data_IF_318175204390
#
_entry.id   IF_318175204390
#
_cell.length_a   1.000
_cell.length_b   1.000
_cell.length_c   1.000
_cell.angle_alpha   90.00
_cell.angle_beta   90.00
_cell.angle_gamma   90.00
#
_symmetry.space_group_name_H-M   'P 1'
#
loop_
_entity.id
_entity.type
_entity.pdbx_description
1 polymer ?
#
# COMPACT_ATOMS: atom_id res chain seq x y z
N UNK A 1 14.46 -26.25 6.89
CA UNK A 1 14.42 -27.52 6.03
C UNK A 1 15.72 -27.09 5.15
N UNK A 2 16.15 -28.16 4.43
CA UNK A 2 17.32 -28.43 3.03
C UNK A 2 17.11 -27.48 2.09
N UNK A 3 17.67 -26.51 1.47
CA UNK A 3 17.56 -25.79 0.63
C UNK A 3 17.17 -26.77 -1.05
N UNK A 4 17.95 -28.26 -0.71
CA UNK A 4 17.48 -29.22 -2.16
C UNK A 4 15.71 -29.52 -1.43
N UNK A 5 14.98 -29.51 -0.48
CA UNK A 5 13.25 -29.93 -0.14
C UNK A 5 12.93 -29.17 -0.70
N UNK A 6 13.63 -27.39 -0.65
CA UNK A 6 12.45 -26.21 -1.09
C UNK A 6 12.70 -26.80 -2.59
N UNK A 7 13.30 -26.78 -2.97
CA UNK A 7 13.74 -26.98 -4.62
C UNK A 7 12.87 -27.68 -5.08
N UNK A 8 12.53 -28.99 -4.62
CA UNK A 8 11.70 -30.08 -4.95
C UNK A 8 10.54 -30.23 -4.65
N UNK A 9 10.08 -29.26 -4.02
CA UNK A 9 8.78 -29.23 -3.50
C UNK A 9 7.91 -27.72 -4.54
N UNK A 10 8.68 -26.73 -5.28
CA UNK A 10 8.46 -25.56 -6.03
C UNK A 10 8.32 -26.80 -7.23
N UNK A 11 9.55 -27.66 -7.47
CA UNK A 11 8.86 -27.79 -8.84
C UNK A 11 8.08 -29.41 -9.00
N UNK A 12 7.34 -29.68 -8.01
CA UNK A 12 6.45 -30.41 -7.67
C UNK A 12 5.40 -29.39 -7.58
N UNK A 13 4.73 -28.29 -6.64
CA UNK A 13 4.29 -27.44 -7.17
C UNK A 13 4.22 -26.51 -8.85
N UNK A 14 4.91 -26.42 -9.38
CA UNK A 14 4.85 -26.03 -10.71
C UNK A 14 4.40 -27.15 -11.55
N UNK A 15 5.28 -28.22 -11.60
CA UNK A 15 4.59 -29.83 -12.28
C UNK A 15 3.33 -29.70 -11.87
N UNK A 16 2.62 -29.95 -10.63
CA UNK A 16 1.28 -30.38 -10.30
C UNK A 16 0.44 -28.67 -11.05
N UNK A 17 0.71 -27.76 -11.25
CA UNK A 17 0.29 -26.41 -11.68
C UNK A 17 0.09 -26.61 -12.99
N UNK A 18 1.01 -27.31 -13.93
CA UNK A 18 1.32 -27.43 -15.14
C UNK A 18 0.26 -28.58 -15.49
N UNK A 19 0.42 -29.91 -14.68
CA UNK A 19 -0.70 -30.88 -15.22
C UNK A 19 -1.87 -30.44 -14.66
N UNK A 20 -2.74 -30.02 -13.86
CA UNK A 20 -3.53 -29.61 -13.52
C UNK A 20 -4.57 -28.73 -14.79
N UNK A 21 -3.59 -27.99 -15.45
CA UNK A 21 -4.23 -27.30 -16.72
C UNK A 21 -4.24 -27.89 -17.45
N UNK A 22 -3.56 -28.71 -18.24
CA UNK A 22 -3.27 -29.72 -18.97
C UNK A 22 -4.07 -30.63 -19.24
N UNK A 23 -5.04 -31.24 -18.39
CA UNK A 23 -5.64 -32.40 -18.35
C UNK A 23 -7.13 -32.07 -17.78
N UNK A 24 -7.79 -30.78 -17.71
CA UNK A 24 -8.94 -30.20 -17.98
C UNK A 24 -9.86 -30.09 -18.88
N UNK A 25 -10.84 -30.62 -19.47
CA UNK A 25 -12.25 -30.60 -20.38
C UNK A 25 -12.25 -29.46 -20.34
N UNK A 26 -12.18 -28.35 -21.59
CA UNK A 26 -12.16 -27.17 -21.84
C UNK A 26 -13.29 -26.37 -21.50
N UNK A 27 -14.82 -26.88 -21.49
CA UNK A 27 -15.72 -26.24 -21.13
C UNK A 27 -16.79 -25.07 -20.60
N UNK A 28 -16.33 -25.65 -19.33
CA UNK A 28 -16.47 -24.92 -17.70
C UNK A 28 -16.16 -25.26 -16.74
N UNK A 29 -14.40 -24.98 -16.68
CA UNK A 29 -13.75 -24.53 -15.48
C UNK A 29 -13.60 -23.15 -15.34
N UNK A 30 -13.30 -23.18 -14.02
CA UNK A 30 -12.65 -21.38 -13.93
C UNK A 30 -11.49 -21.45 -14.02
N UNK A 31 -11.18 -19.98 -15.11
CA UNK A 31 -9.63 -19.73 -15.75
C UNK A 31 -8.80 -19.49 -14.30
N UNK A 32 -7.68 -20.68 -14.11
CA UNK A 32 -6.74 -20.16 -13.00
C UNK A 32 -5.68 -19.78 -13.63
N UNK A 33 -4.92 -18.70 -13.10
CA UNK A 33 -3.90 -18.29 -13.50
C UNK A 33 -3.38 -17.45 -12.32
N UNK A 34 -2.01 -17.48 -12.53
CA UNK A 34 -1.17 -16.86 -11.41
C UNK A 34 0.43 -16.87 -12.19
N UNK A 35 1.35 -16.22 -10.74
CA UNK A 35 2.25 -17.04 -10.96
C UNK A 35 3.24 -17.68 -9.98
N UNK A 36 4.18 -18.03 -10.27
CA UNK A 36 5.63 -18.36 -9.29
C UNK A 36 6.72 -17.38 -9.45
N UNK A 37 7.42 -16.76 -8.24
CA UNK A 37 7.89 -16.00 -8.15
C UNK A 37 9.32 -16.46 -7.05
N UNK A 38 10.38 -15.82 -7.28
CA UNK A 38 11.84 -15.96 -6.37
C UNK A 38 12.29 -14.44 -6.45
N UNK A 39 12.11 -13.84 -4.88
CA UNK A 39 12.91 -12.61 -4.62
C UNK A 39 14.10 -12.45 -3.34
N UNK A 40 14.75 -11.93 -4.17
CA UNK A 40 15.65 -11.89 -2.94
C UNK A 40 16.59 -10.13 -3.05
N UNK A 41 16.69 -10.02 -1.88
CA UNK A 41 16.73 -8.89 -1.75
C UNK A 41 18.31 -8.40 -0.07
N UNK A 42 19.38 -7.40 -1.19
CA UNK A 42 20.31 -7.71 -0.35
C UNK A 42 20.64 -6.23 0.10
N UNK A 43 20.62 -6.15 1.82
CA UNK A 43 21.24 -4.79 2.45
C UNK A 43 22.35 -4.24 2.15
N UNK A 44 22.60 -2.87 1.67
CA UNK A 44 23.98 -1.98 1.38
C UNK A 44 24.42 -2.44 2.62
N UNK A 45 23.91 -1.69 3.34
CA UNK A 45 24.88 -1.57 4.53
C UNK A 45 24.47 -2.94 5.71
N UNK A 46 25.09 -2.66 6.78
CA UNK A 46 24.70 -3.69 7.86
C UNK A 46 23.94 -3.33 8.66
N UNK A 47 22.47 -3.38 8.72
CA UNK A 47 21.66 -3.40 10.13
C UNK A 47 21.87 -4.32 11.22
N UNK A 48 22.75 -4.17 12.16
CA UNK A 48 23.38 -5.10 12.79
C UNK A 48 22.11 -5.16 14.27
N UNK A 49 20.62 -4.21 14.17
CA UNK A 49 20.19 -3.93 14.93
C UNK A 49 18.85 -5.08 14.53
N UNK A 50 18.27 -5.13 13.10
CA UNK A 50 17.46 -6.32 12.60
C UNK A 50 18.03 -7.69 12.65
N UNK A 51 16.92 -8.05 12.72
CA UNK A 51 17.74 -10.13 12.73
C UNK A 51 18.66 -10.45 11.56
N UNK A 52 18.39 -10.47 10.63
CA UNK A 52 19.40 -10.38 9.75
C UNK A 52 19.82 -9.21 9.22
N UNK A 53 21.45 -9.43 8.91
CA UNK A 53 22.70 -8.41 8.68
C UNK A 53 22.21 -7.87 7.36
N UNK A 54 22.39 -9.06 6.33
CA UNK A 54 23.19 -9.32 4.92
C UNK A 54 21.90 -8.88 4.01
N UNK A 55 20.70 -9.58 4.60
CA UNK A 55 19.71 -9.40 3.70
C UNK A 55 18.29 -8.54 4.19
N UNK A 56 17.47 -8.58 3.56
CA UNK A 56 15.71 -8.10 3.54
C UNK A 56 14.69 -8.40 3.15
N UNK A 57 15.16 -9.64 1.93
CA UNK A 57 14.07 -10.26 1.44
C UNK A 57 14.72 -12.02 0.98
N UNK A 58 14.40 -12.58 1.18
CA UNK A 58 14.58 -14.00 0.69
C UNK A 58 13.47 -14.77 0.23
N UNK A 59 12.73 -14.77 -0.70
CA UNK A 59 11.06 -15.24 -0.62
C UNK A 59 11.02 -15.87 -1.85
N UNK A 60 9.94 -16.91 -1.50
CA UNK A 60 9.47 -17.92 -2.56
C UNK A 60 8.22 -17.57 -3.05
N UNK A 61 7.40 -17.29 -3.90
CA UNK A 61 5.50 -16.45 -3.81
C UNK A 61 5.07 -17.92 -5.04
N UNK A 62 3.95 -18.34 -4.53
CA UNK A 62 2.98 -19.01 -6.25
C UNK A 62 1.92 -18.29 -5.48
N UNK A 63 1.11 -17.49 -6.34
CA UNK A 63 -0.23 -16.51 -6.52
C UNK A 63 -1.23 -17.64 -7.11
N UNK A 64 -2.18 -18.21 -6.92
CA UNK A 64 -2.65 -18.45 -7.61
C UNK A 64 -4.29 -17.86 -7.78
N UNK A 65 -4.84 -17.33 -8.75
CA UNK A 65 -6.03 -16.22 -8.95
C UNK A 65 -7.71 -17.12 -10.07
N UNK A 66 -8.69 -17.54 -9.42
CA UNK A 66 -9.64 -17.75 -9.57
C UNK A 66 -10.40 -16.93 -9.75
N UNK A 67 -11.25 -17.17 -11.11
CA UNK A 67 -12.27 -16.20 -11.02
C UNK A 67 -13.56 -17.41 -11.97
N UNK A 68 -14.76 -16.85 -11.20
CA UNK A 68 -15.79 -17.56 -11.66
C UNK A 68 -16.90 -16.91 -11.84
N UNK A 69 -17.84 -17.26 -12.75
CA UNK A 69 -19.04 -16.80 -13.15
C UNK A 69 -20.42 -17.61 -13.14
N UNK A 70 -21.10 -17.85 -12.14
CA UNK A 70 -22.07 -18.83 -12.13
C UNK A 70 -23.43 -18.42 -13.33
N UNK A 71 -23.30 -19.14 -13.71
CA UNK A 71 -24.47 -19.69 -14.83
C UNK A 71 -25.47 -20.30 -14.89
N UNK A 72 -25.45 -21.35 -13.72
CA UNK A 72 -26.07 -22.12 -13.62
C UNK A 72 -27.57 -21.89 -13.02
N UNK A 73 -27.19 -20.91 -12.03
CA UNK A 73 -28.64 -20.13 -11.27
C UNK A 73 -28.96 -18.98 -11.99
N UNK A 74 -30.36 -19.52 -12.34
CA UNK A 74 -30.71 -18.25 -13.12
C UNK A 74 -30.52 -16.24 -12.90
N UNK A 75 -30.79 -16.80 -11.20
CA UNK A 75 -30.61 -15.18 -10.60
C UNK A 75 -29.23 -14.48 -10.47
N UNK A 76 -28.29 -15.37 -10.60
CA UNK A 76 -26.82 -15.41 -10.35
C UNK A 76 -26.23 -14.65 -11.86
N UNK A 77 -26.72 -15.95 -12.68
CA UNK A 77 -26.67 -15.11 -13.86
C UNK A 77 -27.63 -13.75 -14.64
N UNK A 78 -28.21 -13.47 -13.94
CA UNK A 78 -29.41 -12.05 -14.46
C UNK A 78 -28.34 -10.92 -13.89
N UNK A 79 -27.66 -11.06 -12.38
CA UNK A 79 -27.23 -9.93 -11.45
C UNK A 79 -25.67 -9.80 -12.33
N UNK A 80 -24.83 -10.67 -13.49
CA UNK A 80 -23.84 -10.57 -13.54
C UNK A 80 -22.90 -11.22 -12.48
N UNK A 81 -22.91 -12.38 -11.84
CA UNK A 81 -22.05 -12.84 -10.35
C UNK A 81 -20.73 -12.78 -10.78
N UNK A 82 -20.16 -12.44 -10.25
CA UNK A 82 -18.87 -12.80 -10.21
C UNK A 82 -18.26 -13.23 -8.76
N UNK A 83 -17.53 -14.39 -8.92
CA UNK A 83 -16.85 -15.17 -7.36
C UNK A 83 -15.14 -14.98 -7.94
N UNK A 84 -14.77 -14.06 -7.36
CA UNK A 84 -13.03 -14.16 -7.36
C UNK A 84 -12.32 -14.16 -6.11
N UNK A 85 -11.38 -15.46 -6.50
CA UNK A 85 -10.32 -15.88 -5.56
C UNK A 85 -9.15 -15.58 -5.46
N UNK A 86 -8.50 -15.45 -4.73
CA UNK A 86 -6.71 -14.90 -5.22
C UNK A 86 -5.69 -14.89 -3.88
N UNK A 87 -4.46 -15.83 -3.94
CA UNK A 87 -4.38 -15.94 -2.53
C UNK A 87 -2.88 -16.10 -3.06
N UNK A 88 -1.74 -15.99 -2.11
CA UNK A 88 -0.26 -16.23 -2.31
C UNK A 88 0.01 -17.37 -1.09
N UNK A 89 0.67 -18.56 -1.74
CA UNK A 89 1.86 -19.13 -0.71
C UNK A 89 3.25 -18.60 -0.86
N UNK A 90 3.45 -17.83 0.38
CA UNK A 90 4.65 -17.29 0.64
C UNK A 90 5.84 -18.26 1.21
N UNK A 91 6.99 -18.48 1.02
CA UNK A 91 8.13 -19.00 1.75
C UNK A 91 8.85 -17.80 1.71
N UNK A 92 9.22 -17.51 3.27
CA UNK A 92 10.28 -16.64 3.64
C UNK A 92 11.19 -16.78 4.69
N UNK A 93 12.71 -16.59 4.50
CA UNK A 93 13.37 -16.20 5.53
C UNK A 93 13.27 -15.92 6.81
N UNK A 94 12.55 -14.67 6.67
CA UNK A 94 12.31 -14.44 8.36
C UNK A 94 10.96 -15.05 9.05
N UNK A 95 10.33 -16.31 8.61
CA UNK A 95 8.93 -16.72 8.79
C UNK A 95 9.78 -18.31 9.37
N UNK A 96 9.08 -18.54 10.28
CA UNK A 96 9.88 -19.84 10.69
C UNK A 96 9.05 -21.11 10.44
N UNK A 97 8.07 -20.85 9.51
CA UNK A 97 6.93 -21.87 9.30
C UNK A 97 6.54 -21.02 7.68
N UNK A 98 6.34 -21.47 6.73
CA UNK A 98 5.16 -21.08 5.27
C UNK A 98 4.59 -20.58 5.73
N UNK A 99 4.08 -19.39 5.44
CA UNK A 99 2.34 -19.15 6.00
C UNK A 99 2.10 -19.60 4.67
N UNK A 100 1.33 -20.45 4.60
CA UNK A 100 -0.24 -21.16 3.75
C UNK A 100 -0.79 -20.28 3.62
N UNK A 101 -1.41 -19.52 2.92
CA UNK A 101 -2.53 -18.99 2.68
C UNK A 101 -2.91 -17.82 3.87
N UNK A 102 -2.96 -16.76 3.36
CA UNK A 102 -4.29 -15.86 3.81
C UNK A 102 -5.12 -15.99 2.38
N UNK A 103 -6.26 -16.23 1.63
CA UNK A 103 -6.94 -15.13 1.13
C UNK A 103 -6.32 -13.47 0.58
N UNK A 104 -5.67 -13.32 -0.32
CA UNK A 104 -5.17 -11.38 -0.75
C UNK A 104 -6.98 -11.29 -1.10
N UNK A 105 -7.45 -12.01 -1.96
CA UNK A 105 -8.71 -11.50 -2.28
C UNK A 105 -9.71 -12.60 -2.21
N UNK A 106 -10.79 -12.16 -1.51
CA UNK A 106 -12.34 -13.44 -1.76
C UNK A 106 -13.15 -12.47 -1.84
N UNK A 107 -14.20 -12.22 -2.80
CA UNK A 107 -15.07 -11.42 -2.65
C UNK A 107 -16.39 -12.25 -3.98
N UNK A 108 -17.80 -11.91 -3.66
CA UNK A 108 -18.66 -11.86 -4.24
C UNK A 108 -19.23 -10.43 -5.12
N UNK A 109 -18.98 -10.46 -6.25
CA UNK A 109 -19.45 -9.04 -7.13
C UNK A 109 -20.98 -9.16 -7.60
N UNK A 110 -21.87 -8.53 -7.91
CA UNK A 110 -23.07 -8.63 -8.69
C UNK A 110 -23.70 -7.11 -8.81
N UNK A 111 -24.45 -7.28 -10.04
CA UNK A 111 -25.37 -5.99 -10.25
C UNK A 111 -26.75 -6.25 -10.30
N UNK A 112 -27.21 -6.28 -8.76
CA UNK A 112 -28.56 -6.29 -8.76
C UNK A 112 -29.20 -5.55 -9.27
N UNK A 113 -29.56 -4.31 -9.45
CA UNK A 113 -29.71 -3.17 -10.78
C UNK A 113 -29.23 -2.60 -11.59
N UNK A 114 -29.51 -2.19 -12.45
CA UNK A 114 -28.80 -1.41 -13.47
C UNK A 114 -28.09 -0.37 -13.10
N UNK A 115 -28.31 0.53 -12.07
CA UNK A 115 -27.60 1.76 -11.41
C UNK A 115 -26.69 1.01 -10.24
N UNK A 116 -26.62 -0.29 -9.54
CA UNK A 116 -26.26 -0.77 -8.43
C UNK A 116 -25.84 -1.97 -8.37
N UNK A 117 -24.41 -1.75 -8.31
CA UNK A 117 -23.46 -2.88 -8.35
C UNK A 117 -22.89 -2.69 -6.90
N UNK A 118 -22.88 -4.42 -6.53
CA UNK A 118 -22.57 -4.98 -5.30
C UNK A 118 -21.45 -5.70 -5.16
N UNK A 119 -20.23 -5.49 -4.20
CA UNK A 119 -19.07 -6.29 -3.99
C UNK A 119 -19.23 -6.50 -2.59
N UNK A 120 -18.76 -7.84 -2.11
CA UNK A 120 -18.69 -8.36 -0.37
C UNK A 120 -17.77 -9.35 -0.65
N UNK A 121 -16.83 -9.16 0.64
CA UNK A 121 -15.95 -10.43 1.18
C UNK A 121 -14.73 -9.39 1.52
N UNK A 122 -13.32 -10.04 1.16
CA UNK A 122 -11.87 -9.55 1.07
C UNK A 122 -11.66 -8.84 -0.02
N UNK A 123 -11.56 -7.62 -0.11
CA UNK A 123 -11.07 -6.60 -1.41
C UNK A 123 -10.38 -5.82 -0.98
N UNK A 124 -9.09 -5.52 -2.03
CA UNK A 124 -8.20 -4.47 -1.67
C UNK A 124 -9.13 -2.96 -2.89
N UNK A 125 -9.29 -1.86 -1.52
CA UNK A 125 -10.03 -0.79 -2.00
C UNK A 125 -8.50 0.54 -1.91
N UNK A 126 -8.84 1.36 -2.83
CA UNK A 126 -8.58 2.64 -2.98
C UNK A 126 -8.99 3.54 -3.86
N UNK A 127 -8.81 4.77 -3.68
CA UNK A 127 -9.41 6.16 -3.56
C UNK A 127 -7.84 7.25 -4.07
N UNK A 128 -7.92 8.04 -4.22
CA UNK A 128 -7.16 8.90 -4.23
C UNK A 128 -6.38 9.51 -5.75
N UNK A 129 -5.67 10.19 -6.01
CA UNK A 129 -4.79 10.31 -7.36
C UNK A 129 -3.29 10.65 -7.07
N UNK A 130 -2.70 10.82 -5.88
CA UNK A 130 -1.20 10.59 -5.34
C UNK A 130 -0.61 9.29 -6.33
N UNK A 131 0.52 9.33 -6.39
CA UNK A 131 1.43 8.22 -6.70
C UNK A 131 2.69 8.34 -5.56
N UNK A 132 2.21 6.59 -4.41
CA UNK A 132 3.11 6.77 -3.52
C UNK A 132 2.36 7.41 -2.55
N UNK A 133 1.54 8.65 -2.76
CA UNK A 133 1.43 9.32 -1.71
C UNK A 133 -0.39 9.80 -1.24
N UNK A 134 -0.74 9.02 0.13
CA UNK A 134 -2.06 8.61 0.15
C UNK A 134 -3.08 9.33 1.18
N UNK A 135 -3.31 10.21 0.56
CA UNK A 135 -4.51 11.32 1.41
C UNK A 135 -6.04 10.88 2.02
N UNK A 136 -6.73 10.82 0.51
CA UNK A 136 -7.75 10.03 0.79
C UNK A 136 -8.16 8.68 0.65
N UNK A 137 -6.46 7.82 0.36
CA UNK A 137 -6.47 6.44 0.28
C UNK A 137 -5.75 6.41 1.71
N UNK A 138 -7.06 6.29 2.73
CA UNK A 138 -7.48 5.51 3.99
C UNK A 138 -7.32 4.28 3.90
N UNK A 139 -7.11 3.34 3.45
CA UNK A 139 -7.08 1.88 3.21
C UNK A 139 -6.22 1.16 3.87
N UNK A 140 -5.78 0.25 4.27
CA UNK A 140 -4.45 -0.10 4.74
C UNK A 140 -3.23 -0.37 3.75
N UNK A 141 -2.06 -0.28 4.29
CA UNK A 141 -1.07 -0.30 3.32
C UNK A 141 0.39 -1.29 4.21
N UNK A 142 1.24 -2.43 3.15
CA UNK A 142 2.20 -2.72 3.58
C UNK A 142 3.73 -1.90 3.43
N UNK A 143 3.87 -1.17 3.81
CA UNK A 143 4.89 -0.19 3.71
C UNK A 143 5.62 -0.91 4.16
N UNK A 144 6.21 -2.50 4.80
CA UNK A 144 7.38 -3.01 5.17
C UNK A 144 7.56 -3.48 3.71
N UNK A 145 6.89 -3.72 2.40
CA UNK A 145 6.74 -4.91 1.44
C UNK A 145 7.38 -3.51 0.30
N UNK A 146 6.61 -2.08 0.94
CA UNK A 146 7.36 -1.23 -0.22
C UNK A 146 8.87 -0.81 -0.04
N UNK A 147 9.05 -1.06 1.30
CA UNK A 147 10.57 -0.26 1.56
C UNK A 147 11.68 -1.49 1.12
N UNK A 148 11.21 -2.72 1.59
CA UNK A 148 11.68 -4.34 1.09
C UNK A 148 12.11 -4.30 -0.53
N UNK A 149 10.98 -3.60 -1.24
CA UNK A 149 11.63 -3.94 -2.74
C UNK A 149 10.41 -5.20 -3.25
N UNK A 150 9.58 -5.39 -2.77
CA UNK A 150 8.36 -6.19 -2.86
C UNK A 150 7.90 -5.29 -3.89
N UNK A 151 7.12 -6.41 -4.94
CA UNK A 151 6.13 -5.82 -6.17
C UNK A 151 5.15 -4.86 -5.44
N UNK A 152 5.01 -3.75 -6.23
CA UNK A 152 3.98 -2.97 -5.90
C UNK A 152 2.13 -3.23 -5.45
N UNK A 153 2.50 -4.00 -5.91
CA UNK A 153 1.19 -4.86 -5.89
C UNK A 153 0.70 -5.02 -4.28
N UNK A 154 1.68 -5.41 -3.43
CA UNK A 154 1.93 -6.13 -2.26
C UNK A 154 1.92 -4.16 -1.29
N UNK A 155 1.68 -3.64 -1.95
CA UNK A 155 1.67 -2.36 -1.03
C UNK A 155 0.15 -1.81 -0.57
N UNK A 156 -0.81 -2.50 -1.14
CA UNK A 156 -2.15 -2.13 -0.83
C UNK A 156 -2.98 -3.77 -0.20
N UNK A 157 -3.25 -3.38 0.99
CA UNK A 157 -3.56 -4.25 1.75
C UNK A 157 -5.41 -4.70 1.40
N UNK A 158 -6.00 -5.84 1.55
CA UNK A 158 -7.13 -6.23 1.36
C UNK A 158 -7.84 -5.85 2.57
N UNK A 159 -9.73 -5.43 2.40
CA UNK A 159 -9.84 -5.32 3.63
C UNK A 159 -11.16 -5.90 3.20
N UNK A 160 -12.17 -6.79 4.50
CA UNK A 160 -13.34 -7.46 5.11
C UNK A 160 -14.21 -6.15 4.61
N UNK A 161 -14.60 -6.34 3.62
CA UNK A 161 -15.87 -4.91 3.40
C UNK A 161 -17.24 -5.39 2.30
N UNK A 162 -17.94 -4.65 2.72
CA UNK A 162 -19.27 -4.33 1.93
C UNK A 162 -18.80 -2.69 1.46
N UNK A 163 -18.99 -3.28 -0.18
CA UNK A 163 -19.48 -1.57 -1.20
C UNK A 163 -20.45 -1.61 -1.74
N UNK A 164 -21.55 -0.70 -1.76
CA UNK A 164 -21.91 -0.54 -2.61
C UNK A 164 -22.10 0.64 -3.55
N UNK A 165 -21.92 0.33 -5.07
CA UNK A 165 -22.00 1.66 -6.09
C UNK A 165 -23.12 1.87 -6.90
N UNK A 166 -23.82 2.88 -6.49
CA UNK A 166 -24.99 3.78 -7.04
C UNK A 166 -24.28 4.55 -8.35
N UNK A 167 -24.81 4.28 -9.67
CA UNK A 167 -24.62 4.90 -10.52
C UNK A 167 -25.83 5.71 -11.15
N UNK A 168 -25.50 7.14 -11.57
CA UNK A 168 -26.99 7.44 -12.13
C UNK A 168 -25.57 8.96 -13.19
N UNK A 169 -26.81 9.17 -14.32
CA UNK A 169 -26.47 10.69 -15.15
C UNK A 169 -25.67 11.32 -14.45
N UNK A 170 -25.37 11.72 -13.36
CA UNK A 170 -25.01 12.78 -12.36
C UNK A 170 -24.00 13.06 -11.44
N UNK A 171 -23.84 11.56 -11.35
CA UNK A 171 -22.75 10.88 -10.49
C UNK A 171 -23.06 9.75 -10.15
N UNK A 172 -21.52 9.27 -9.54
CA UNK A 172 -21.38 7.86 -8.97
C UNK A 172 -21.00 8.02 -7.23
N UNK A 173 -21.74 7.19 -6.48
CA UNK A 173 -21.99 7.29 -4.79
C UNK A 173 -21.17 5.90 -4.59
N UNK A 174 -20.19 5.68 -4.06
CA UNK A 174 -19.87 4.61 -3.25
C UNK A 174 -19.94 4.57 -1.95
N UNK A 175 -20.83 3.41 -1.34
CA UNK A 175 -20.93 3.44 -0.53
C UNK A 175 -19.98 2.06 0.51
N UNK A 176 -19.18 2.54 1.51
CA UNK A 176 -18.17 1.11 2.00
C UNK A 176 -18.65 1.04 3.69
N UNK A 177 -18.39 0.07 3.87
CA UNK A 177 -18.32 -0.79 5.23
C UNK A 177 -17.52 -2.11 5.71
N UNK A 178 -16.73 -1.22 6.80
CA UNK A 178 -15.29 -2.22 6.99
C UNK A 178 -15.36 -2.77 8.29
N UNK A 179 -16.23 -3.80 8.47
CA UNK A 179 -16.50 -4.56 9.87
C UNK A 179 -15.35 -5.18 10.97
N UNK A 180 -14.25 -5.54 9.73
CA UNK A 180 -13.05 -5.61 11.04
C UNK A 180 -12.03 -4.95 10.51
N UNK A 181 -11.26 -4.31 11.71
CA UNK A 181 -10.27 -3.13 11.47
C UNK A 181 -8.56 -3.92 10.93
N UNK A 182 -8.22 -3.62 9.69
CA UNK A 182 -7.18 -3.55 8.98
C UNK A 182 -5.94 -2.84 9.34
N UNK A 183 -5.05 -2.91 9.94
CA UNK A 183 -3.90 -2.21 10.48
C UNK A 183 -2.71 -1.97 9.33
N UNK A 184 -1.78 -0.85 8.65
CA UNK A 184 -0.93 -0.91 8.17
C UNK A 184 -0.11 -1.89 8.49
N UNK A 185 0.53 -2.92 7.78
CA UNK A 185 2.20 -3.64 8.22
C UNK A 185 3.36 -2.56 8.09
N UNK A 186 3.62 -2.25 9.23
CA UNK A 186 4.90 -0.84 9.43
C UNK A 186 6.26 -2.15 9.44
N UNK A 187 7.55 -1.63 9.29
CA UNK A 187 8.68 -1.93 10.28
C UNK A 187 8.06 -2.04 11.17
N UNK A 188 8.93 -3.29 11.66
CA UNK A 188 8.56 -3.66 13.52
C UNK A 188 9.91 -3.97 14.17
N UNK A 189 11.22 -3.86 13.05
CA UNK A 189 12.81 -4.22 13.42
C UNK A 189 13.10 -5.39 13.54
N UNK A 190 11.73 -6.50 13.44
CA UNK A 190 12.65 -7.48 13.05
C UNK A 190 13.20 -8.01 11.39
N UNK A 191 12.76 -6.93 10.47
CA UNK A 191 13.55 -7.11 9.31
C UNK A 191 14.11 -5.76 8.44
N UNK A 192 13.39 -5.09 9.32
CA UNK A 192 14.07 -3.22 8.89
C UNK A 192 14.33 -2.76 10.30
N UNK A 193 15.25 -1.88 10.61
CA UNK A 193 15.52 -1.34 12.06
C UNK A 193 14.43 0.28 11.76
N UNK A 194 14.04 0.77 12.67
CA UNK A 194 13.19 2.18 12.48
C UNK A 194 13.19 3.00 13.64
N UNK A 195 13.03 4.32 13.64
CA UNK A 195 13.36 5.09 14.80
C UNK A 195 11.84 4.76 15.32
N UNK A 196 12.19 5.12 17.02
CA UNK A 196 11.74 4.99 17.78
C UNK A 196 10.91 6.17 19.23
N UNK A 197 9.79 6.57 18.62
CA UNK A 197 10.01 8.12 19.57
C UNK A 197 10.09 8.21 21.08
N UNK A 198 9.77 6.88 21.73
CA UNK A 198 9.78 6.46 23.05
C UNK A 198 11.17 6.18 23.32
N UNK A 199 11.84 5.49 22.60
CA UNK A 199 13.44 5.66 22.97
C UNK A 199 14.55 6.47 22.38
N UNK A 200 14.22 7.46 21.50
CA UNK A 200 14.49 8.49 20.44
C UNK A 200 15.94 7.99 20.12
N UNK A 201 15.87 6.82 19.09
CA UNK A 201 16.51 6.01 18.77
C UNK A 201 16.03 5.57 17.45
N UNK A 202 17.45 4.64 16.74
CA UNK A 202 17.06 3.48 16.19
C UNK A 202 16.69 2.11 16.72
N UNK A 203 15.44 1.21 16.11
CA UNK A 203 15.32 0.26 17.29
C UNK A 203 15.58 -0.90 16.03
N UNK A 204 15.40 -2.02 16.82
CA UNK A 204 15.57 -3.39 15.84
C UNK A 204 14.98 -4.46 16.36
N UNK A 205 15.25 -5.75 16.63
CA UNK A 205 14.63 -6.75 17.51
C UNK A 205 14.26 -6.70 18.65
N UNK A 206 14.63 -5.71 19.45
CA UNK A 206 14.54 -5.27 20.68
C UNK A 206 13.37 -4.30 20.56
N UNK A 207 13.01 -4.17 19.88
CA UNK A 207 11.55 -3.17 20.02
C UNK A 207 10.23 -4.27 20.73
N UNK A 208 9.82 -3.17 22.21
CA UNK A 208 9.06 -4.18 22.70
C UNK A 208 7.51 -3.41 22.74
N UNK A 209 7.44 -3.07 21.41
CA UNK A 209 5.98 -2.69 21.01
C UNK A 209 4.82 -3.35 21.00
N UNK A 210 3.76 -3.08 22.18
CA UNK A 210 2.62 -4.11 22.09
C UNK A 210 1.41 -3.18 21.10
N UNK A 211 0.12 -3.50 20.42
CA UNK A 211 -0.51 -2.98 20.09
C UNK A 211 -1.68 -3.50 20.12
N UNK A 212 -3.07 -2.32 20.53
CA UNK A 212 -4.43 -3.02 20.74
C UNK A 212 -5.05 -2.28 19.53
N UNK A 213 -5.36 -3.24 18.54
CA UNK A 213 -6.81 -2.87 17.62
C UNK A 213 -8.08 -2.80 18.04
N UNK A 214 -8.67 -1.99 17.47
CA UNK A 214 -10.08 -2.08 17.51
C UNK A 214 -10.82 -3.22 17.09
N UNK A 215 -11.00 -3.76 18.11
CA UNK A 215 -11.89 -5.08 18.50
C UNK A 215 -13.40 -4.95 17.51
N UNK A 216 -13.43 -5.98 16.39
CA UNK A 216 -14.68 -6.33 15.68
C UNK A 216 -15.93 -5.85 16.57
N UNK A 217 -16.51 -5.08 16.65
CA UNK A 217 -17.54 -4.87 16.79
C UNK A 217 -18.46 -3.87 16.08
N UNK A 218 -19.85 -3.77 16.04
CA UNK A 218 -21.19 -2.77 15.08
C UNK A 218 -20.29 -1.24 15.10
N UNK A 219 -19.77 -0.95 16.63
CA UNK A 219 -19.67 0.55 16.92
C UNK A 219 -18.14 0.72 16.08
N UNK A 220 -17.61 -0.22 15.86
CA UNK A 220 -16.11 0.04 15.54
C UNK A 220 -16.14 -0.42 13.78
N UNK A 221 -17.54 -0.18 13.25
CA UNK A 221 -17.23 -0.29 11.73
C UNK A 221 -16.92 0.89 10.98
N UNK A 222 -15.97 0.82 9.96
CA UNK A 222 -15.56 1.92 9.55
C UNK A 222 -16.56 2.34 8.30
N UNK A 223 -16.89 3.54 8.01
CA UNK A 223 -18.01 3.70 6.87
C UNK A 223 -16.85 4.72 6.06
N UNK A 224 -17.52 4.45 5.04
CA UNK A 224 -16.50 5.54 3.93
C UNK A 224 -17.76 5.69 2.61
N UNK A 225 -18.00 6.59 2.29
CA UNK A 225 -18.34 7.37 1.39
C UNK A 225 -17.50 8.12 0.03
N UNK A 226 -17.47 8.03 -1.07
CA UNK A 226 -17.09 8.55 -2.30
C UNK A 226 -18.02 9.04 -2.89
N UNK A 227 -18.53 10.41 -3.37
CA UNK A 227 -19.12 10.75 -4.82
C UNK A 227 -18.02 11.24 -5.43
N UNK A 228 -18.23 10.67 -7.17
CA UNK A 228 -17.46 11.38 -8.01
C UNK A 228 -18.11 11.31 -9.61
N UNK A 229 -17.46 12.45 -9.97
CA UNK A 229 -17.63 12.48 -11.45
C UNK A 229 -16.67 12.28 -12.77
N UNK A 230 -16.84 12.48 -13.97
CA UNK A 230 -16.12 13.14 -15.14
C UNK A 230 -17.34 13.80 -15.78
N UNK A 231 -16.28 15.17 -16.06
CA UNK A 231 -16.69 16.18 -16.47
C UNK A 231 -16.15 16.82 -17.85
N UNK A 232 -15.80 17.03 -18.67
CA UNK A 232 -15.02 17.14 -20.08
C UNK A 232 -13.62 16.42 -19.63
N UNK A 233 -13.46 15.57 -19.36
CA UNK A 233 -12.66 14.75 -19.40
C UNK A 233 -11.41 14.78 -18.14
N UNK A 234 -12.31 15.63 -16.94
CA UNK A 234 -11.59 16.07 -15.59
C UNK A 234 -12.35 14.99 -14.64
N UNK A 235 -11.88 14.04 -13.25
CA UNK A 235 -12.62 13.28 -12.86
C UNK A 235 -12.44 14.25 -11.31
N UNK A 236 -13.33 14.29 -11.14
CA UNK A 236 -13.68 14.99 -9.88
C UNK A 236 -14.47 14.11 -8.71
N UNK A 237 -14.04 14.24 -7.18
CA UNK A 237 -14.09 13.41 -6.63
C UNK A 237 -14.36 14.07 -4.96
N UNK A 238 -15.55 14.00 -4.36
CA UNK A 238 -15.50 14.23 -2.63
C UNK A 238 -15.62 12.91 -1.93
N UNK A 239 -14.78 13.01 -1.04
CA UNK A 239 -15.03 11.67 0.03
C UNK A 239 -14.83 12.05 1.75
N UNK A 240 -15.44 10.76 2.11
CA UNK A 240 -15.81 10.94 3.78
C UNK A 240 -15.77 9.50 4.18
N UNK A 241 -14.62 9.46 4.99
CA UNK A 241 -14.45 8.37 6.27
C UNK A 241 -14.37 8.73 7.52
N UNK A 242 -15.13 7.48 8.10
CA UNK A 242 -15.07 7.44 9.77
C UNK A 242 -14.26 5.97 10.19
N UNK A 243 -13.34 6.12 10.64
CA UNK A 243 -12.41 4.94 11.03
C UNK A 243 -11.16 5.49 11.68
N UNK A 244 -10.48 4.53 11.62
CA UNK A 244 -9.16 4.65 12.80
C UNK A 244 -8.15 4.80 11.51
N UNK A 245 -6.55 5.47 12.09
CA UNK A 245 -5.52 6.05 11.87
C UNK A 245 -5.09 4.17 11.89
N UNK A 246 -4.79 3.99 10.20
CA UNK A 246 -4.05 2.71 9.82
C UNK A 246 -2.79 2.43 10.43
N UNK A 247 -1.79 3.14 11.29
CA UNK A 247 -0.75 3.02 11.78
C UNK A 247 -1.17 3.24 12.98
N UNK A 248 -0.29 2.43 14.05
CA UNK A 248 -0.57 2.98 15.71
C UNK A 248 0.33 4.06 16.04
N UNK A 249 -0.57 5.15 16.26
CA UNK A 249 -0.01 6.32 16.01
C UNK A 249 -1.05 7.27 17.53
N UNK A 250 -0.98 6.20 18.68
CA UNK A 250 -1.90 6.70 19.41
C UNK A 250 -1.12 5.50 20.63
N UNK A 251 -0.76 6.16 22.10
CA UNK A 251 -0.39 5.48 23.13
C UNK A 251 -1.22 5.35 24.35
N UNK A 252 -1.60 4.35 24.66
CA UNK A 252 -2.16 3.83 25.59
C UNK A 252 -1.72 3.74 26.75
N UNK A 253 -0.20 3.43 27.02
CA UNK A 253 0.20 3.99 27.98
C UNK A 253 1.74 3.91 27.87
N UNK A 254 2.32 5.25 28.05
CA UNK A 254 3.62 5.74 27.17
C UNK A 254 4.69 4.94 28.02
N UNK A 255 4.42 4.73 29.16
CA UNK A 255 5.77 4.05 29.72
C UNK A 255 5.90 2.41 29.62
N UNK A 256 4.95 2.22 28.81
CA UNK A 256 4.94 0.73 28.71
C UNK A 256 5.08 0.60 27.28
N UNK A 257 4.95 1.51 26.19
CA UNK A 257 5.08 1.40 25.29
C UNK A 257 3.78 0.77 24.13
N UNK A 258 2.85 0.67 25.15
CA UNK A 258 1.66 0.51 24.40
C UNK A 258 0.89 1.10 23.58
N UNK A 259 0.75 1.19 22.52
CA UNK A 259 0.00 1.70 21.57
C UNK A 259 -1.32 1.55 20.88
N UNK A 260 -1.78 2.08 20.36
CA UNK A 260 -3.40 2.01 19.76
C UNK A 260 -4.08 2.95 18.38
N UNK A 261 -5.01 2.32 17.88
CA UNK A 261 -5.32 3.15 16.82
C UNK A 261 -6.35 4.38 17.06
N UNK A 262 -5.90 5.35 16.96
CA UNK A 262 -7.12 6.37 17.62
C UNK A 262 -8.26 6.79 16.65
N UNK A 263 -9.46 6.81 16.93
CA UNK A 263 -10.62 7.37 15.97
C UNK A 263 -10.17 8.22 15.03
N UNK A 264 -10.16 8.41 13.54
CA UNK A 264 -9.99 9.50 12.55
C UNK A 264 -11.35 9.97 11.59
N UNK A 265 -11.86 10.80 11.30
CA UNK A 265 -12.60 11.27 10.60
C UNK A 265 -11.95 12.12 9.27
N UNK A 266 -12.17 11.27 8.17
CA UNK A 266 -11.32 12.24 6.90
C UNK A 266 -11.87 12.82 5.77
N UNK A 267 -11.79 14.42 5.51
CA UNK A 267 -13.01 14.48 4.35
C UNK A 267 -12.04 15.29 3.15
N UNK A 268 -12.32 14.53 2.06
CA UNK A 268 -11.21 14.85 1.04
C UNK A 268 -11.62 15.18 0.11
N UNK A 269 -11.07 15.75 -1.08
CA UNK A 269 -11.69 15.95 -2.53
C UNK A 269 -10.45 16.18 -3.22
N UNK A 270 -10.64 15.59 -4.60
CA UNK A 270 -9.86 14.99 -5.27
C UNK A 270 -10.14 16.00 -6.89
N UNK A 271 -9.40 16.25 -8.11
CA UNK A 271 -9.86 16.73 -9.29
C UNK A 271 -8.55 16.30 -10.28
N UNK A 272 -8.78 15.33 -11.06
CA UNK A 272 -7.53 15.28 -12.13
C UNK A 272 -8.41 15.24 -13.72
N UNK A 273 -7.03 15.57 -14.23
CA UNK A 273 -7.31 15.80 -15.85
C UNK A 273 -6.41 16.29 -16.87
N UNK A 274 -6.58 16.23 -18.08
CA UNK A 274 -5.29 16.76 -19.04
C UNK A 274 -5.64 18.62 -19.16
N UNK A 275 -4.16 18.61 -19.11
CA UNK A 275 -3.77 20.18 -19.25
C UNK A 275 -3.35 20.45 -20.66
N UNK A 276 -4.78 21.38 -21.02
CA UNK A 276 -4.18 21.27 -22.87
C UNK A 276 -3.39 22.16 -23.18
N UNK A 277 -3.04 22.80 -22.74
CA UNK A 277 -1.61 23.92 -22.93
C UNK A 277 -0.34 23.22 -23.23
N UNK A 278 -0.06 22.45 -22.12
CA UNK A 278 1.24 21.93 -21.60
C UNK A 278 1.11 20.58 -22.13
N UNK A 279 -0.03 19.98 -22.13
CA UNK A 279 -0.14 18.64 -22.56
C UNK A 279 0.23 17.48 -21.32
N UNK A 280 -0.30 16.27 -21.24
CA UNK A 280 -0.28 15.59 -19.92
C UNK A 280 -1.56 16.05 -19.40
N UNK A 281 -1.34 15.38 -18.02
CA UNK A 281 -2.36 15.19 -17.19
C UNK A 281 -2.16 15.59 -15.14
N UNK A 282 -2.75 16.62 -14.86
CA UNK A 282 -2.41 16.97 -13.38
C UNK A 282 -3.57 16.58 -12.37
N UNK A 283 -3.13 16.32 -11.34
CA UNK A 283 -4.18 16.04 -10.51
C UNK A 283 -3.65 17.15 -9.14
N UNK A 284 -5.07 17.53 -8.35
CA UNK A 284 -4.96 18.17 -6.93
C UNK A 284 -5.79 17.07 -6.22
N UNK A 285 -5.08 17.12 -5.13
CA UNK A 285 -5.83 16.14 -3.97
C UNK A 285 -5.56 16.97 -2.61
N UNK A 286 -7.03 17.20 -1.73
CA UNK A 286 -6.84 17.71 -0.38
C UNK A 286 -7.67 16.71 0.77
N UNK A 287 -7.34 16.55 1.72
CA UNK A 287 -7.40 16.37 3.21
C UNK A 287 -7.44 16.87 4.35
N UNK A 288 -8.69 16.97 5.35
CA UNK A 288 -8.78 16.75 6.33
C UNK A 288 -8.65 15.70 6.78
N UNK A 289 -7.63 15.74 7.84
CA UNK A 289 -7.53 14.18 9.16
C UNK A 289 -7.93 14.96 10.20
N UNK A 290 -9.08 14.54 10.93
CA UNK A 290 -9.41 14.98 12.25
C UNK A 290 -9.44 13.62 13.20
N UNK A 291 -8.16 14.14 13.78
CA UNK A 291 -8.14 12.92 14.88
C UNK A 291 -8.96 13.43 15.69
N UNK A 292 -9.84 12.57 16.42
CA UNK A 292 -11.16 12.53 16.94
C UNK A 292 -10.32 12.70 19.04
N UNK A 293 -9.53 12.23 18.98
CA UNK A 293 -9.16 12.34 20.40
C UNK A 293 -7.91 12.88 20.81
N UNK A 294 -7.51 13.99 19.88
CA UNK A 294 -6.46 14.73 20.24
C UNK A 294 -6.62 16.22 20.98
N UNK A 295 -8.06 16.57 21.55
CA UNK A 295 -8.44 17.80 21.67
C UNK A 295 -7.82 19.21 21.34
N UNK A 296 -7.73 19.52 20.15
CA UNK A 296 -7.72 20.45 19.43
C UNK A 296 -5.76 20.37 19.88
N UNK A 297 -4.98 19.58 19.71
CA UNK A 297 -3.81 19.30 19.97
C UNK A 297 -3.20 19.07 21.45
N UNK A 298 -4.36 19.37 22.17
CA UNK A 298 -3.63 18.91 23.10
C UNK A 298 -3.69 17.33 24.57
N UNK A 299 -4.09 16.95 23.32
CA UNK A 299 -3.44 15.56 23.30
C UNK A 299 -2.47 14.80 23.08
N UNK A 300 -1.62 14.82 23.73
CA UNK A 300 -0.05 14.93 23.58
C UNK A 300 0.46 12.97 22.70
N UNK A 301 -0.26 12.29 23.71
CA UNK A 301 -0.43 10.53 23.31
C UNK A 301 -1.13 10.39 22.21
N UNK A 302 -2.15 11.29 20.89
CA UNK A 302 -2.36 10.91 20.09
C UNK A 302 -1.77 11.66 18.40
N UNK A 303 -1.81 11.16 17.22
CA UNK A 303 -1.68 11.95 16.59
C UNK A 303 -2.49 13.54 16.34
N UNK A 304 -1.90 14.85 15.75
CA UNK A 304 -2.57 15.78 15.57
C UNK A 304 -3.50 15.57 14.51
N UNK A 305 -4.61 16.94 14.44
CA UNK A 305 -5.56 16.88 13.04
C UNK A 305 -4.33 17.77 11.99
N UNK A 306 -4.85 16.92 11.49
CA UNK A 306 -3.78 17.64 9.39
C UNK A 306 -4.83 18.08 8.30
N UNK A 307 -4.13 18.97 7.99
CA UNK A 307 -4.67 19.57 6.49
C UNK A 307 -3.80 18.85 5.14
N UNK A 308 -4.00 18.29 4.62
CA UNK A 308 -2.90 17.59 3.52
C UNK A 308 -3.43 18.32 2.41
N UNK A 309 -2.19 18.43 1.36
CA UNK A 309 -2.48 18.75 -0.21
C UNK A 309 -1.70 18.27 -0.65
N UNK A 310 -1.90 18.01 -1.70
CA UNK A 310 -1.01 17.28 -3.10
C UNK A 310 -1.38 18.24 -4.59
N UNK A 311 -0.32 18.43 -5.23
CA UNK A 311 -0.68 18.50 -6.57
C UNK A 311 0.42 18.10 -7.22
N UNK A 312 -0.03 17.46 -8.28
CA UNK A 312 0.70 16.24 -9.36
C UNK A 312 0.34 16.70 -10.82
N UNK A 313 1.85 16.14 -11.61
CA UNK A 313 1.93 16.81 -13.43
C UNK A 313 2.11 15.43 -13.80
N UNK A 314 1.93 14.98 -14.60
CA UNK A 314 2.94 13.65 -15.58
C UNK A 314 2.53 14.05 -17.05
N UNK A 315 3.49 13.30 -17.47
CA UNK A 315 3.73 14.17 -19.02
C UNK A 315 4.70 12.90 -19.82
N UNK A 316 4.04 12.24 -20.76
CA UNK A 316 4.63 11.61 -21.77
C UNK A 316 5.37 12.29 -22.54
N UNK A 317 6.61 11.94 -23.38
CA UNK A 317 7.43 12.41 -24.37
C UNK A 317 7.34 11.33 -25.36
N UNK A 318 8.13 12.03 -26.44
CA UNK A 318 8.33 11.21 -27.21
C UNK A 318 9.52 10.37 -27.06
N UNK A 319 9.37 8.71 -27.82
CA UNK A 319 10.41 7.71 -27.45
C UNK A 319 10.20 7.14 -26.35
N UNK A 320 8.45 7.24 -25.86
CA UNK A 320 8.50 6.44 -24.67
C UNK A 320 9.12 6.83 -23.42
N UNK A 321 9.13 8.13 -23.30
CA UNK A 321 9.45 8.86 -21.83
C UNK A 321 8.33 9.48 -21.32
N UNK A 322 8.59 8.97 -20.10
CA UNK A 322 7.81 9.86 -18.97
C UNK A 322 8.36 10.51 -18.06
N UNK A 323 7.86 11.55 -17.27
CA UNK A 323 8.03 12.17 -16.03
C UNK A 323 7.04 12.65 -15.37
N UNK A 324 6.94 12.39 -14.14
CA UNK A 324 6.06 12.74 -13.20
C UNK A 324 6.26 13.31 -12.15
N UNK A 325 5.79 14.43 -11.75
CA UNK A 325 6.25 15.11 -10.49
C UNK A 325 4.86 15.55 -9.69
N UNK A 326 5.31 15.80 -7.83
CA UNK A 326 4.00 16.14 -7.06
C UNK A 326 4.83 16.86 -6.01
N UNK A 327 3.86 17.62 -5.57
CA UNK A 327 4.58 18.22 -4.58
C UNK A 327 3.28 18.00 -3.52
N UNK A 328 3.90 17.80 -2.20
CA UNK A 328 3.01 17.48 -1.17
C UNK A 328 3.10 17.96 0.09
N UNK A 329 2.35 18.56 1.40
CA UNK A 329 2.44 19.41 2.09
C UNK A 329 1.37 18.71 3.13
N UNK A 330 1.67 18.84 4.30
CA UNK A 330 1.03 18.24 5.57
C UNK A 330 1.06 19.38 6.48
N UNK A 331 -0.17 20.05 6.87
CA UNK A 331 -0.05 21.15 7.71
C UNK A 331 -0.89 20.56 8.95
N UNK A 332 0.14 20.75 10.27
CA UNK A 332 -0.98 20.53 11.48
C UNK A 332 -1.08 21.41 11.59
N UNK A 333 -2.44 21.05 12.27
CA UNK A 333 -3.85 22.27 12.69
C UNK A 333 -3.12 22.74 14.37
N UNK A 334 -3.79 23.56 14.67
CA UNK A 334 -3.99 23.75 16.51
C UNK A 334 -2.23 23.58 16.98
N UNK A 335 -1.14 24.25 15.86
CA UNK A 335 0.35 24.17 16.02
C UNK A 335 0.43 24.77 17.44
N UNK A 336 -0.25 25.86 17.89
CA UNK A 336 0.73 26.73 18.88
C UNK A 336 -0.30 25.71 20.03
N UNK A 337 -1.56 25.26 20.04
CA UNK A 337 -1.41 23.96 21.93
C UNK A 337 -0.73 23.21 21.31
N UNK A 338 -0.21 22.51 20.34
CA UNK A 338 0.60 21.66 20.52
C UNK A 338 1.93 22.05 21.27
N UNK A 339 2.60 22.77 20.62
CA UNK A 339 3.91 23.48 21.23
C UNK A 339 3.34 23.93 22.72
N UNK A 340 2.21 24.57 22.81
CA UNK A 340 2.29 24.74 24.42
C UNK A 340 2.22 23.53 25.98
N UNK A 341 2.13 21.98 24.84
CA UNK A 341 1.49 20.85 25.58
C UNK A 341 2.65 20.09 25.41
N UNK A 342 3.85 20.56 24.99
CA UNK A 342 5.25 19.48 24.34
C UNK A 342 6.19 20.11 26.17
N UNK A 343 6.33 18.69 26.70
CA UNK A 343 6.97 18.39 27.90
C UNK A 343 9.11 18.49 27.44
N UNK A 344 9.43 18.85 28.36
CA UNK A 344 10.98 18.99 28.12
C UNK A 344 11.88 17.77 27.57
N UNK A 345 12.46 17.26 26.41
CA UNK A 345 12.39 16.19 25.84
C UNK A 345 11.72 15.56 24.96
N UNK A 346 10.58 16.25 25.01
CA UNK A 346 9.40 15.60 23.98
C UNK A 346 10.21 16.01 22.35
N UNK A 347 9.92 15.22 21.31
CA UNK A 347 10.71 15.92 20.18
C UNK A 347 9.52 16.91 19.42
N UNK A 348 9.88 17.56 19.13
CA UNK A 348 8.83 18.92 18.23
C UNK A 348 8.81 18.34 16.76
N UNK A 349 7.73 18.34 16.65
CA UNK A 349 7.27 18.15 15.01
C UNK A 349 7.31 19.65 14.25
N UNK A 350 7.11 19.55 13.11
CA UNK A 350 7.34 21.28 12.10
C UNK A 350 5.81 21.52 11.68
N UNK A 351 5.56 22.34 12.48
CA UNK A 351 4.17 22.47 11.49
C UNK A 351 3.69 22.48 10.17
N UNK A 352 5.08 22.36 9.24
CA UNK A 352 3.99 21.99 7.90
C UNK A 352 5.50 21.23 7.52
N UNK A 353 4.84 19.97 6.71
CA UNK A 353 6.09 18.88 6.49
C UNK A 353 6.03 19.00 4.81
N UNK A 354 6.98 19.25 4.29
CA UNK A 354 6.56 19.29 2.87
C UNK A 354 7.42 17.69 2.22
N UNK A 355 6.82 17.55 0.80
CA UNK A 355 7.72 16.17 0.15
C UNK A 355 7.59 16.59 -1.37
N UNK A 356 8.54 16.34 -1.86
CA UNK A 356 8.77 16.40 -3.64
C UNK A 356 8.54 14.83 -3.75
N UNK A 357 8.14 14.60 -4.69
CA UNK A 357 8.36 13.64 -6.12
C UNK A 357 8.59 13.65 -7.00
N UNK A 358 9.35 12.90 -8.01
CA UNK A 358 10.16 12.88 -9.35
C UNK A 358 9.54 11.15 -9.65
N UNK A 359 9.06 10.99 -10.95
CA UNK A 359 9.24 9.61 -11.22
C UNK A 359 9.79 9.92 -12.64
N UNK A 360 10.41 9.04 -13.22
CA UNK A 360 10.93 9.18 -14.52
C UNK A 360 10.77 7.55 -14.96
N UNK A 361 10.05 7.39 -15.67
CA UNK A 361 9.94 6.07 -17.05
C UNK A 361 10.24 6.29 -18.45
N UNK A 362 11.18 5.30 -18.80
CA UNK A 362 11.23 4.92 -19.69
C UNK A 362 11.41 3.49 -20.43
N UNK A 363 11.03 3.26 -21.67
CA UNK A 363 10.81 2.09 -21.97
C UNK A 363 11.59 2.01 -23.32
N UNK A 364 12.04 0.64 -23.61
CA UNK A 364 12.90 0.47 -24.58
C UNK A 364 12.78 -0.84 -25.46
N UNK A 365 13.51 -1.69 -26.35
CA UNK A 365 13.20 -2.82 -27.18
C UNK A 365 11.86 -3.16 -26.98
N UNK A 366 11.31 -2.02 -28.07
CA UNK A 366 9.84 -2.46 -27.85
C UNK A 366 9.31 -2.74 -27.21
N UNK A 367 9.07 -2.09 -25.81
CA UNK A 367 8.71 -1.75 -24.53
C UNK A 367 8.84 -3.23 -23.93
N UNK A 368 9.49 -3.74 -24.10
CA UNK A 368 10.00 -4.93 -23.39
C UNK A 368 10.78 -4.81 -22.17
N UNK A 369 11.67 -3.72 -21.87
CA UNK A 369 12.49 -2.97 -20.78
C UNK A 369 11.90 -2.03 -20.40
N UNK A 370 11.12 -2.08 -19.02
CA UNK A 370 11.20 -0.79 -18.40
C UNK A 370 12.00 -0.55 -17.45
N UNK A 371 12.64 0.92 -17.77
CA UNK A 371 13.19 1.77 -16.24
C UNK A 371 12.34 2.57 -15.43
N UNK A 372 12.38 2.69 -14.26
CA UNK A 372 12.08 3.90 -13.66
C UNK A 372 12.83 4.36 -12.33
N UNK A 373 12.74 5.46 -12.35
CA UNK A 373 12.89 5.77 -11.02
C UNK A 373 11.92 6.61 -10.43
N UNK A 374 12.15 6.27 -9.13
CA UNK A 374 11.27 6.98 -8.10
C UNK A 374 12.24 7.52 -7.56
N UNK A 375 11.60 8.88 -6.84
CA UNK A 375 12.35 9.92 -5.65
C UNK A 375 11.51 10.70 -4.88
N UNK A 376 11.57 10.47 -3.67
CA UNK A 376 11.11 11.43 -2.49
C UNK A 376 12.08 12.22 -1.58
N UNK A 377 11.61 12.99 -2.22
CA UNK A 377 12.59 14.56 -1.26
C UNK A 377 11.74 15.37 -0.52
N UNK A 378 12.61 15.05 1.33
CA UNK A 378 11.62 16.24 2.08
C UNK A 378 12.88 17.57 2.43
N UNK A 379 12.61 18.24 2.18
CA UNK A 379 13.16 19.76 2.46
C UNK A 379 13.61 19.45 4.19
N UNK A 380 12.23 19.78 4.78
CA UNK A 380 12.37 19.54 5.93
C UNK A 380 13.26 18.93 6.89
N UNK A 381 13.07 17.62 6.64
CA UNK A 381 14.17 16.26 7.18
C UNK A 381 15.39 16.36 6.54
N UNK A 382 15.21 16.85 5.22
CA UNK A 382 16.76 16.90 4.37
C UNK A 382 17.18 15.37 3.91
N UNK A 383 16.13 14.98 3.30
CA UNK A 383 16.22 13.58 3.32
C UNK A 383 15.78 12.95 2.20
N UNK A 384 16.31 11.76 1.25
CA UNK A 384 15.98 11.42 -0.23
C UNK A 384 15.27 9.93 0.10
N UNK A 385 14.69 9.48 -0.68
CA UNK A 385 14.44 8.08 -0.93
C UNK A 385 14.20 7.84 -2.26
N UNK A 386 15.39 6.77 -2.62
CA UNK A 386 15.42 6.78 -4.26
C UNK A 386 15.05 5.15 -4.53
N UNK A 387 14.40 5.00 -5.63
CA UNK A 387 13.83 3.64 -5.52
C UNK A 387 14.12 3.59 -7.71
N UNK A 388 15.53 3.08 -8.10
CA UNK A 388 15.64 2.76 -9.06
C UNK A 388 14.96 1.02 -9.37
N UNK A 389 14.50 1.16 -10.51
CA UNK A 389 14.14 -0.32 -10.88
C UNK A 389 14.02 -0.49 -12.19
N UNK A 390 14.91 -1.69 -12.84
CA UNK A 390 14.41 -1.99 -14.64
C UNK A 390 13.69 -3.85 -14.08
N UNK A 391 12.84 -3.31 -14.69
CA UNK A 391 11.88 -4.88 -15.14
C UNK A 391 12.08 -5.27 -16.91
N UNK A 392 12.79 -6.86 -16.85
CA UNK A 392 12.52 -6.64 -18.38
C UNK A 392 11.37 -8.05 -18.65
N UNK A 393 10.82 -7.95 -19.70
CA UNK A 393 10.16 -9.13 -19.93
C UNK A 393 10.53 -9.82 -21.19
N UNK A 394 11.25 -10.78 -20.76
CA UNK A 394 11.87 -11.83 -21.36
C UNK A 394 11.34 -12.08 -22.29
N UNK A 395 10.25 -12.98 -22.11
CA UNK A 395 8.67 -13.52 -23.28
C UNK A 395 7.53 -13.18 -22.00
N UNK A 396 6.37 -13.39 -22.72
CA UNK A 396 5.41 -13.37 -22.67
C UNK A 396 4.84 -14.10 -20.73
N UNK A 397 5.89 -14.94 -20.35
CA UNK A 397 5.77 -15.89 -19.44
C UNK A 397 6.90 -15.13 -18.27
N UNK A 398 7.62 -14.93 -18.32
CA UNK A 398 8.92 -15.08 -17.90
C UNK A 398 9.30 -13.38 -17.67
N UNK A 399 9.55 -12.63 -16.51
CA UNK A 399 9.82 -10.79 -16.11
C UNK A 399 10.98 -11.39 -15.07
N UNK A 400 11.67 -10.46 -15.65
CA UNK A 400 13.09 -10.40 -14.77
C UNK A 400 13.00 -8.69 -14.14
N UNK A 401 13.07 -8.50 -12.70
CA UNK A 401 13.02 -6.75 -12.13
C UNK A 401 14.33 -6.51 -11.57
N UNK A 402 15.01 -6.13 -11.69
CA UNK A 402 16.30 -5.45 -10.74
C UNK A 402 15.83 -3.83 -10.43
N UNK A 403 16.02 -4.25 -8.67
CA UNK A 403 15.92 -2.49 -8.39
C UNK A 403 16.81 -2.58 -6.97
N UNK A 404 16.77 -1.40 -6.39
CA UNK A 404 16.89 -0.43 -5.31
C UNK A 404 16.03 0.12 -4.27
N UNK A 405 16.32 0.27 -3.47
CA UNK A 405 15.90 1.34 -2.39
C UNK A 405 17.38 1.07 -1.72
N UNK A 406 17.29 3.30 -1.44
CA UNK A 406 18.38 3.70 -1.76
C UNK A 406 18.04 5.08 -0.36
N UNK A 407 18.04 5.02 1.01
CA UNK A 407 17.77 5.56 1.77
C UNK A 407 18.94 6.61 2.20
N UNK A 408 18.73 7.69 2.48
CA UNK A 408 19.99 9.00 2.23
C UNK A 408 19.04 9.55 3.53
N UNK A 409 20.02 10.68 4.54
CA UNK A 409 19.64 11.48 5.36
C UNK A 409 20.32 11.07 6.89
N UNK A 410 20.51 12.23 7.60
CA UNK A 410 21.68 12.63 8.48
C UNK A 410 20.93 12.27 9.76
N UNK A 411 19.20 12.62 10.12
CA UNK A 411 18.50 12.67 11.11
C UNK A 411 17.86 10.96 11.03
N UNK A 412 17.74 10.70 11.95
CA UNK A 412 17.38 9.30 12.29
C UNK A 412 15.66 9.33 12.81
N UNK A 413 14.65 10.23 13.20
CA UNK A 413 14.05 10.71 12.94
C UNK A 413 13.35 11.34 11.91
N UNK A 414 13.76 11.19 10.82
CA UNK A 414 12.96 11.84 9.62
C UNK A 414 12.80 10.26 8.64
N UNK A 415 11.30 10.91 7.75
CA UNK A 415 10.86 9.97 7.42
C UNK A 415 11.70 8.34 6.59
N UNK A 416 12.72 9.26 6.01
CA UNK A 416 13.28 8.26 4.85
C UNK A 416 14.73 8.07 5.37
N UNK A 417 15.07 8.75 5.84
CA UNK A 417 16.48 9.05 6.88
C UNK A 417 16.69 8.01 8.17
N UNK A 418 15.84 7.68 8.48
CA UNK A 418 15.96 6.45 9.45
C UNK A 418 15.91 5.04 9.02
N UNK A 419 16.21 5.42 7.47
CA UNK A 419 16.23 3.97 7.11
C UNK A 419 17.77 4.09 6.00
N UNK A 420 18.18 4.84 6.29
CA UNK A 420 19.68 4.52 6.02
C UNK A 420 20.67 3.56 5.93
N UNK A 421 19.85 2.54 6.94
CA UNK A 421 20.87 1.27 7.39
C UNK A 421 20.50 0.30 6.93
N UNK A 422 19.35 0.32 5.96
CA UNK A 422 18.04 -0.75 5.56
C UNK A 422 18.45 -0.82 3.77
N UNK A 423 18.88 0.31 3.25
CA UNK A 423 19.15 0.36 1.76
C UNK A 423 19.57 -0.95 0.78
N UNK A 424 18.98 -1.16 -0.25
CA UNK A 424 19.07 -2.67 -0.62
C UNK A 424 18.63 -2.57 -1.82
N UNK A 425 19.42 -3.48 -2.39
CA UNK A 425 19.21 -3.89 -4.30
C UNK A 425 18.55 -5.16 -3.92
N UNK A 426 17.80 -5.47 -5.07
CA UNK A 426 16.81 -6.66 -5.09
C UNK A 426 16.73 -7.20 -6.43
N UNK A 427 16.63 -8.41 -6.83
CA UNK A 427 16.41 -9.12 -7.96
C UNK A 427 14.85 -9.73 -7.52
N UNK A 428 14.07 -9.91 -8.61
CA UNK A 428 12.84 -10.84 -8.70
C UNK A 428 12.44 -11.53 -10.24
N UNK A 429 12.39 -13.38 -9.79
CA UNK A 429 12.50 -13.55 -11.39
C UNK A 429 10.71 -14.06 -11.29
N UNK A 430 9.87 -13.78 -12.11
CA UNK A 430 8.75 -14.28 -11.85
C UNK A 430 8.49 -15.18 -13.36
N UNK A 431 7.72 -16.15 -13.52
CA UNK A 431 7.19 -16.86 -13.88
C UNK A 431 5.91 -17.10 -13.88
N UNK A 432 4.67 -16.70 -14.80
CA UNK A 432 3.37 -16.17 -14.86
C UNK A 432 2.55 -17.88 -15.80
N UNK A 433 1.45 -18.27 -15.60
CA UNK A 433 0.81 -19.29 -16.24
C UNK A 433 -0.89 -19.23 -16.34
#
# INVERSE_FOLDING_TARGET
MNANKILIILVAIAAISIYAVVTAPAADMPKLNGFVETDIGLKVNDDKLASKNGYNMAEQRAEFKLRYFPDKLAILKQWNTEIFFKTDVLMDEYMEQPKWWGPRELYIAFTPLSFADVKIGEQILTWGTGDYIFINDQFPKDYTSFIIGRDDEYLKLPSYAGRLTLSSKLASLDLVAIPAFTPNNVPNGNRISFFDPLFDRIVGTQSNRYFVEPPMKIDNTEVEARLYRTINSYQWDTNYNHGYYKSPVGYKNQQTGLLYYPELDTYGASIQGPVPIAGGIANFETGLLDSKEDDYAKNRLVQDSTAQYLVGYKRGFKNDFEVGLQYYIIQMLHYTAYKNNLLAGDIQNDKVYQQYTLRLTKLFANQTVNTTLFVFYSPVDNDVYLRPSLSWKATDAWNLVVGGNIFLGNQDNAAWGQYKGDSNIYCRLRYSY
#
